data_IF_452726885760
#
_entry.id   IF_452726885760
#
_cell.length_a   1.000
_cell.length_b   1.000
_cell.length_c   1.000
_cell.angle_alpha   90.00
_cell.angle_beta   90.00
_cell.angle_gamma   90.00
#
_symmetry.space_group_name_H-M   'P 1'
#
loop_
_entity.id
_entity.type
_entity.pdbx_description
1 polymer ?
#
# COMPACT_ATOMS: atom_id res chain seq x y z
N UNK A 1 7.77 3.65 5.10
CA UNK A 1 8.37 3.70 4.25
C UNK A 1 8.35 3.07 2.60
N UNK A 2 8.11 3.31 1.40
CA UNK A 2 8.00 2.94 0.46
C UNK A 2 9.13 3.09 -0.35
N UNK A 3 9.96 2.27 -1.51
CA UNK A 3 10.33 2.37 -2.83
C UNK A 3 10.27 1.32 -3.88
N UNK A 4 10.06 2.33 -4.70
CA UNK A 4 9.77 1.25 -6.00
C UNK A 4 10.87 1.57 -7.12
N UNK A 5 11.27 0.34 -7.77
CA UNK A 5 12.55 0.29 -9.00
C UNK A 5 12.24 -0.34 -9.79
N UNK A 6 12.12 0.20 -11.39
CA UNK A 6 11.89 -0.28 -12.39
C UNK A 6 13.17 -0.48 -13.03
N UNK A 7 12.98 -1.64 -14.12
CA UNK A 7 13.99 -2.64 -14.75
C UNK A 7 13.72 -2.95 -15.95
N UNK A 8 14.70 -2.59 -17.36
CA UNK A 8 14.07 -3.45 -18.07
C UNK A 8 14.95 -4.46 -17.87
N UNK A 9 13.68 -5.75 -18.99
CA UNK A 9 14.46 -6.90 -18.88
C UNK A 9 15.76 -7.44 -19.48
N UNK A 10 16.31 -6.70 -20.38
CA UNK A 10 17.34 -6.43 -21.01
C UNK A 10 18.67 -5.59 -20.28
N UNK A 11 18.33 -5.16 -19.44
CA UNK A 11 19.47 -4.46 -18.41
C UNK A 11 18.83 -4.02 -17.13
N UNK A 12 19.54 -5.37 -16.24
CA UNK A 12 19.06 -5.06 -15.03
C UNK A 12 19.96 -4.37 -13.99
N UNK A 13 21.07 -3.84 -14.42
CA UNK A 13 21.69 -2.76 -13.90
C UNK A 13 21.49 -1.61 -13.63
N UNK A 14 20.84 -1.25 -14.37
CA UNK A 14 20.35 -0.02 -14.16
C UNK A 14 18.79 0.55 -14.13
N UNK A 15 18.39 1.09 -13.04
CA UNK A 15 16.65 1.30 -12.77
C UNK A 15 16.69 2.18 -13.86
N UNK A 16 15.50 2.24 -14.87
CA UNK A 16 14.58 3.18 -15.73
C UNK A 16 13.63 3.82 -14.76
N UNK A 17 13.26 3.53 -13.65
CA UNK A 17 13.10 4.56 -12.38
C UNK A 17 13.22 3.87 -11.11
N UNK A 18 12.95 5.11 -10.11
CA UNK A 18 13.39 4.81 -9.06
C UNK A 18 13.22 5.73 -7.91
N UNK A 19 12.18 5.79 -7.13
CA UNK A 19 11.34 6.44 -6.16
C UNK A 19 11.19 5.78 -4.88
N UNK A 20 11.03 6.53 -3.91
CA UNK A 20 10.37 6.91 -2.79
C UNK A 20 9.30 7.95 -2.37
N UNK A 21 8.98 8.56 -3.66
CA UNK A 21 7.55 9.23 -3.45
C UNK A 21 6.36 8.23 -3.58
N UNK A 22 5.46 8.41 -2.71
CA UNK A 22 4.33 7.78 -2.93
C UNK A 22 3.26 7.42 -3.80
N UNK A 23 3.40 8.78 -4.68
CA UNK A 23 2.49 9.59 -5.63
C UNK A 23 2.79 8.92 -6.62
N UNK A 24 4.20 9.34 -6.93
CA UNK A 24 4.94 8.42 -8.18
C UNK A 24 5.03 6.87 -8.32
N UNK A 25 4.86 6.63 -6.71
CA UNK A 25 4.93 4.60 -7.13
C UNK A 25 3.25 4.33 -7.50
N UNK A 26 2.42 5.50 -6.75
CA UNK A 26 1.29 5.08 -7.00
C UNK A 26 0.85 4.92 -8.66
N UNK A 27 1.41 5.55 -9.22
CA UNK A 27 1.23 6.21 -10.57
C UNK A 27 1.73 4.91 -11.43
N UNK A 28 2.93 5.17 -11.56
CA UNK A 28 3.68 3.57 -12.04
C UNK A 28 3.32 2.71 -12.13
N UNK A 29 2.86 2.04 -11.02
CA UNK A 29 2.17 0.67 -10.28
C UNK A 29 0.68 0.48 -11.23
N UNK A 30 -0.05 1.70 -10.84
CA UNK A 30 -1.27 1.78 -11.88
C UNK A 30 -0.78 1.63 -13.45
N UNK A 31 -0.03 1.80 -13.94
CA UNK A 31 0.35 1.74 -15.58
C UNK A 31 -0.17 0.02 -15.78
N UNK A 32 0.16 -1.02 -14.73
CA UNK A 32 -0.18 -2.52 -15.14
C UNK A 32 -0.90 -2.96 -13.88
N UNK A 33 -1.91 -1.98 -13.73
CA UNK A 33 -3.28 -2.51 -12.71
C UNK A 33 -2.96 -2.81 -11.04
N UNK A 34 -1.49 -2.30 -11.19
CA UNK A 34 -1.31 -2.49 -9.36
C UNK A 34 -1.56 -1.42 -8.79
N UNK A 35 -2.90 -1.05 -7.77
CA UNK A 35 -3.25 -0.12 -7.16
C UNK A 35 -2.00 -0.33 -5.12
N UNK A 36 -1.37 0.75 -5.53
CA UNK A 36 -0.79 1.26 -4.71
C UNK A 36 -1.24 2.35 -3.45
N UNK A 37 -1.40 2.33 -1.90
CA UNK A 37 -2.13 3.21 -1.36
C UNK A 37 -1.30 2.81 -0.38
N UNK A 38 -1.36 4.43 0.81
CA UNK A 38 -1.06 4.58 2.16
C UNK A 38 -2.36 5.09 3.02
N UNK A 39 -2.54 3.72 3.95
CA UNK A 39 -3.79 4.15 4.75
C UNK A 39 -3.32 4.63 5.79
N UNK A 40 -4.56 6.07 6.11
CA UNK A 40 -3.66 6.57 7.74
C UNK A 40 -4.82 6.64 8.77
N UNK A 41 -3.96 6.22 9.66
CA UNK A 41 -5.50 5.33 10.91
C UNK A 41 -5.85 6.49 11.02
N UNK A 42 -7.32 5.77 11.36
CA UNK A 42 -8.07 7.26 11.56
C UNK A 42 -8.38 7.88 12.83
N UNK A 43 -8.05 6.90 14.03
CA UNK A 43 -7.52 7.45 15.52
C UNK A 43 -6.00 6.61 15.66
N UNK A 44 -5.30 7.40 16.68
CA UNK A 44 -4.04 7.32 17.22
C UNK A 44 -3.55 5.44 17.76
N UNK A 45 -2.96 5.14 17.04
CA UNK A 45 -2.20 3.82 17.72
C UNK A 45 -1.11 3.84 18.21
N UNK A 46 -2.04 3.48 19.83
CA UNK A 46 -0.65 3.54 21.28
C UNK A 46 0.12 2.55 20.65
N UNK A 47 1.66 2.50 21.39
CA UNK A 47 2.42 1.62 21.33
C UNK A 47 2.04 0.64 22.71
N UNK A 48 1.61 -0.98 22.23
CA UNK A 48 1.10 -1.58 22.74
C UNK A 48 -0.33 -1.66 22.59
N UNK A 49 -0.69 -1.31 21.57
CA UNK A 49 -2.36 -1.58 21.08
C UNK A 49 -2.63 -2.82 20.77
N UNK A 50 -4.06 -3.91 21.28
CA UNK A 50 -3.62 -4.59 20.50
C UNK A 50 -4.07 -4.85 19.34
N UNK A 51 -4.24 -6.30 18.27
CA UNK A 51 -4.27 -5.95 17.07
C UNK A 51 -5.81 -5.53 16.91
N UNK A 52 -6.99 -6.08 17.57
CA UNK A 52 -7.96 -5.39 17.49
C UNK A 52 -8.54 -4.14 17.66
N UNK A 53 -7.48 -3.01 18.17
CA UNK A 53 -7.45 -1.72 18.25
C UNK A 53 -6.59 -0.95 17.07
N UNK A 54 -5.68 -1.76 16.20
CA UNK A 54 -5.10 -1.52 15.24
C UNK A 54 -5.99 -2.00 14.48
N UNK A 55 -6.74 -2.86 14.07
CA UNK A 55 -8.06 -3.27 12.89
C UNK A 55 -9.02 -2.21 13.05
N UNK A 56 -9.20 -1.89 14.14
CA UNK A 56 -10.40 -0.40 14.58
C UNK A 56 -10.02 0.37 13.74
N UNK A 57 -8.80 0.73 13.71
CA UNK A 57 -8.23 1.94 13.42
C UNK A 57 -8.12 2.21 12.04
N UNK A 58 -7.90 1.24 11.43
CA UNK A 58 -7.90 1.11 9.85
C UNK A 58 -9.23 0.36 9.30
N UNK A 59 -10.52 0.14 10.15
CA UNK A 59 -11.60 -0.46 9.43
C UNK A 59 -13.00 0.48 8.46
N UNK A 60 -12.31 1.45 8.26
CA UNK A 60 -13.12 2.15 7.51
C UNK A 60 -12.34 1.92 5.96
N UNK A 61 -11.18 2.06 5.88
CA UNK A 61 -10.43 1.33 4.67
C UNK A 61 -10.46 0.21 4.38
N UNK A 62 -10.01 -0.72 5.09
CA UNK A 62 -10.59 -2.40 5.19
C UNK A 62 -11.71 -2.24 4.74
N UNK A 63 -12.98 -2.09 4.97
CA UNK A 63 -13.75 -2.15 4.83
C UNK A 63 -14.43 -1.52 3.34
N UNK A 64 -14.12 -0.80 3.12
CA UNK A 64 -14.38 -0.33 1.31
C UNK A 64 -13.12 -1.35 0.53
N UNK A 65 -11.92 -1.66 1.03
CA UNK A 65 -11.08 -2.05 0.25
C UNK A 65 -12.01 -3.94 -0.18
N UNK A 66 -12.16 -4.14 0.84
CA UNK A 66 -12.98 -5.65 1.15
C UNK A 66 -14.47 -5.59 0.38
N UNK A 67 -14.90 -4.43 0.33
CA UNK A 67 -16.35 -4.42 -0.44
C UNK A 67 -15.35 -3.98 -2.04
N UNK A 68 -14.66 -3.17 -2.29
CA UNK A 68 -14.16 -3.19 -4.19
C UNK A 68 -13.57 -4.15 -4.59
N UNK A 69 -12.97 -5.43 -3.55
CA UNK A 69 -12.20 -6.54 -4.23
C UNK A 69 -12.83 -7.83 -3.34
N UNK A 70 -14.05 -8.01 -3.09
CA UNK A 70 -14.55 -8.85 -2.68
C UNK A 70 -13.77 -9.97 -1.55
N UNK A 71 -12.45 -9.37 -0.63
CA UNK A 71 -12.08 -9.95 0.11
C UNK A 71 -12.76 -10.54 0.92
N UNK A 72 -12.53 -11.70 1.88
CA UNK A 72 -13.86 -12.44 2.55
C UNK A 72 -12.73 -12.20 4.15
N UNK A 73 -11.34 -11.89 4.34
CA UNK A 73 -11.29 -12.18 5.30
C UNK A 73 -9.75 -11.13 5.48
N UNK A 74 -9.56 -10.90 6.69
CA UNK A 74 -8.39 -9.76 7.10
C UNK A 74 -7.90 -9.91 8.70
N UNK A 75 -6.75 -10.20 8.79
CA UNK A 75 -5.97 -10.83 9.96
C UNK A 75 -4.44 -9.93 10.35
#
# INVERSE_FOLDING_TARGET
MSRLRIFADTNPATPQFDSRDGDAIATELKKIGVTFERWHASAPVEPGATPEQVMDAYRADIDRISAERGFKTVD
#
